data_IF_908819393626
#
_entry.id   IF_908819393626
#
_cell.length_a   1.000
_cell.length_b   1.000
_cell.length_c   1.000
_cell.angle_alpha   90.00
_cell.angle_beta   90.00
_cell.angle_gamma   90.00
#
_symmetry.space_group_name_H-M   'P 1'
#
loop_
_entity.id
_entity.type
_entity.pdbx_description
1 polymer ?
#
# COMPACT_ATOMS: atom_id res chain seq x y z
N UNK A 1 11.23 -5.23 -9.86
CA UNK A 1 10.71 -4.00 -10.76
C UNK A 1 12.11 -2.62 -10.03
N UNK A 2 12.52 -1.98 -11.01
CA UNK A 2 13.11 -0.89 -10.70
C UNK A 2 12.54 0.76 -10.23
N UNK A 3 11.46 0.97 -11.46
CA UNK A 3 10.46 1.88 -11.14
C UNK A 3 9.46 1.81 -12.26
N UNK A 4 8.24 1.92 -11.76
CA UNK A 4 7.15 1.50 -12.73
C UNK A 4 6.85 3.72 -12.58
N UNK A 5 6.04 4.21 -14.08
CA UNK A 5 5.66 5.04 -14.41
C UNK A 5 4.02 4.80 -13.71
N UNK A 6 3.67 5.72 -13.11
CA UNK A 6 2.18 6.15 -13.02
C UNK A 6 1.59 6.88 -13.64
N UNK A 7 2.44 8.27 -13.94
CA UNK A 7 1.72 9.76 -14.98
C UNK A 7 3.26 9.90 -15.13
N UNK A 8 3.60 10.79 -16.47
CA UNK A 8 4.49 11.13 -16.48
C UNK A 8 5.63 12.30 -15.58
N UNK A 9 4.58 12.95 -14.53
CA UNK A 9 5.26 13.30 -13.04
C UNK A 9 5.24 12.56 -12.11
N UNK A 10 4.71 11.45 -12.01
CA UNK A 10 5.08 10.28 -11.04
C UNK A 10 5.36 9.06 -11.26
N UNK A 11 6.05 8.71 -10.02
CA UNK A 11 7.10 7.25 -10.45
C UNK A 11 6.49 5.88 -8.67
N UNK A 12 6.59 4.72 -9.24
CA UNK A 12 6.66 4.11 -7.68
C UNK A 12 7.48 3.56 -8.12
N UNK A 13 8.35 3.11 -6.85
CA UNK A 13 9.81 2.56 -6.72
C UNK A 13 10.30 1.99 -5.68
N UNK A 14 10.61 0.76 -5.53
CA UNK A 14 11.24 0.57 -3.73
C UNK A 14 11.52 1.19 -2.94
N UNK A 15 10.76 2.00 -1.87
CA UNK A 15 11.25 2.51 -0.54
C UNK A 15 12.06 1.33 0.26
N UNK A 16 13.53 2.07 0.16
CA UNK A 16 14.89 1.54 0.80
C UNK A 16 15.31 2.07 1.68
N UNK A 17 16.29 1.62 2.53
CA UNK A 17 17.04 2.33 4.06
C UNK A 17 17.38 3.59 3.43
N UNK A 18 18.37 4.05 2.14
CA UNK A 18 18.85 4.97 2.12
C UNK A 18 17.78 6.05 1.62
N UNK A 19 16.48 5.94 1.57
CA UNK A 19 15.59 6.79 1.53
C UNK A 19 15.03 7.56 2.91
N UNK A 20 15.52 7.07 4.02
CA UNK A 20 15.40 7.14 5.33
C UNK A 20 15.07 8.74 5.47
N UNK A 21 16.01 9.47 5.02
CA UNK A 21 15.87 10.96 5.15
C UNK A 21 14.49 11.93 4.35
N UNK A 22 14.33 11.49 3.15
CA UNK A 22 12.98 11.54 2.36
C UNK A 22 11.72 11.08 3.13
N UNK A 23 12.15 9.79 3.64
CA UNK A 23 10.93 8.98 4.05
C UNK A 23 10.33 9.92 5.66
N UNK A 24 11.26 10.48 6.16
CA UNK A 24 10.87 11.04 7.56
C UNK A 24 10.29 12.58 7.41
N UNK A 25 11.33 13.14 5.80
CA UNK A 25 10.60 14.40 5.53
C UNK A 25 8.89 14.52 5.30
N UNK A 26 8.73 13.30 4.13
CA UNK A 26 7.49 12.80 3.84
C UNK A 26 6.74 12.67 5.21
N UNK A 27 6.94 12.02 6.28
CA UNK A 27 6.47 11.61 7.40
C UNK A 27 5.97 13.10 8.22
N UNK A 28 6.83 13.82 8.29
CA UNK A 28 6.55 14.98 8.82
C UNK A 28 5.44 15.69 8.17
N UNK A 29 5.48 16.18 7.06
CA UNK A 29 4.41 16.73 6.16
C UNK A 29 3.17 16.06 6.45
N UNK A 30 3.14 14.42 6.18
CA UNK A 30 1.73 13.95 6.15
C UNK A 30 1.39 13.49 7.49
N UNK A 31 2.29 13.81 8.49
CA UNK A 31 1.59 12.88 10.32
C UNK A 31 0.42 12.90 10.72
N UNK A 32 -0.03 14.23 10.44
CA UNK A 32 -1.18 14.28 11.42
C UNK A 32 -2.27 13.73 10.04
N UNK A 33 -2.22 13.78 8.79
CA UNK A 33 -3.16 13.50 8.08
C UNK A 33 -3.36 11.84 7.85
N UNK A 34 -1.95 10.91 8.43
CA UNK A 34 -2.05 9.69 7.93
C UNK A 34 -2.01 8.92 9.14
N UNK A 35 -1.57 9.61 10.64
CA UNK A 35 -1.63 9.05 11.43
C UNK A 35 -3.09 8.14 11.71
N UNK A 36 -4.22 8.79 12.12
CA UNK A 36 -5.33 8.40 12.29
C UNK A 36 -5.79 6.45 11.57
N UNK A 37 -5.08 6.62 10.29
CA UNK A 37 -5.59 5.34 9.51
C UNK A 37 -4.19 4.51 9.13
N UNK A 38 -2.83 4.75 9.58
CA UNK A 38 -2.27 3.52 9.56
C UNK A 38 -1.64 3.08 10.89
N UNK A 39 -1.16 2.41 10.59
CA UNK A 39 -0.26 1.58 12.53
C UNK A 39 0.97 2.62 13.05
N UNK A 40 0.83 2.52 14.35
CA UNK A 40 1.11 3.24 14.68
C UNK A 40 3.03 3.36 14.35
N UNK A 41 3.21 2.16 14.64
CA UNK A 41 4.93 1.61 14.00
C UNK A 41 5.16 2.02 13.08
N UNK A 42 4.04 2.56 11.86
CA UNK A 42 4.60 2.99 10.67
C UNK A 42 5.02 4.50 10.35
N UNK A 43 3.95 5.34 11.22
CA UNK A 43 4.21 7.07 11.64
C UNK A 43 5.03 6.86 12.47
N UNK A 44 6.35 7.31 12.49
CA UNK A 44 7.48 7.55 13.18
C UNK A 44 7.21 9.38 13.33
N UNK A 45 8.13 9.41 14.49
CA UNK A 45 8.34 11.35 15.00
C UNK A 45 9.78 11.22 14.49
N UNK A 46 10.64 10.80 14.10
CA UNK A 46 11.98 10.75 13.71
C UNK A 46 12.67 10.47 12.89
N UNK A 47 14.15 10.66 12.61
CA UNK A 47 14.71 10.01 11.33
C UNK A 47 15.40 8.18 11.72
N UNK A 48 15.29 7.95 13.18
CA UNK A 48 15.76 6.88 13.50
C UNK A 48 14.50 6.04 13.66
N UNK A 49 13.56 6.23 13.65
CA UNK A 49 12.03 5.66 13.67
C UNK A 49 11.86 5.51 12.22
N UNK A 50 12.20 6.22 11.17
CA UNK A 50 12.48 5.91 10.12
C UNK A 50 13.11 4.78 9.41
N UNK A 51 14.78 5.02 9.41
CA UNK A 51 15.11 3.97 9.25
C UNK A 51 14.63 2.74 9.80
N UNK A 52 14.50 2.11 11.04
CA UNK A 52 13.76 1.58 11.45
C UNK A 52 12.60 0.64 11.10
N UNK A 53 11.77 1.30 10.26
CA UNK A 53 10.54 1.27 9.22
C UNK A 53 10.71 0.65 8.28
N UNK A 54 12.06 1.30 7.37
CA UNK A 54 12.07 0.66 6.47
C UNK A 54 13.51 -0.40 6.62
N UNK A 55 14.30 -0.70 7.57
CA UNK A 55 14.68 -1.83 7.83
C UNK A 55 13.69 -3.00 7.94
N UNK A 56 12.44 -2.94 9.05
CA UNK A 56 11.96 -4.02 9.10
C UNK A 56 11.54 -4.27 8.09
N UNK A 57 10.84 -3.33 6.59
CA UNK A 57 10.19 -4.17 5.44
C UNK A 57 11.78 -4.79 4.51
N UNK A 58 12.71 -4.16 4.63
CA UNK A 58 13.84 -4.37 4.08
C UNK A 58 13.86 -6.01 4.11
N UNK A 59 13.97 -6.16 6.07
CA UNK A 59 14.28 -7.27 6.37
C UNK A 59 13.03 -8.74 6.08
N UNK A 60 11.78 -8.12 6.08
CA UNK A 60 10.68 -8.76 5.43
C UNK A 60 10.61 -9.47 4.04
N UNK A 61 11.09 -8.38 3.35
CA UNK A 61 11.37 -8.32 1.83
C UNK A 61 12.16 -9.40 1.74
N UNK A 62 13.86 -9.34 2.19
CA UNK A 62 14.46 -10.60 1.98
C UNK A 62 14.13 -12.16 2.74
N UNK A 63 13.09 -11.84 3.17
CA UNK A 63 12.58 -13.38 3.64
C UNK A 63 11.21 -13.70 3.22
N UNK A 64 11.00 -12.97 1.57
CA UNK A 64 9.77 -13.04 0.32
C UNK A 64 8.52 -12.44 1.33
N UNK A 65 8.31 -12.20 2.28
CA UNK A 65 7.41 -11.48 3.14
C UNK A 65 6.81 -9.53 2.57
N UNK A 66 6.70 -9.16 3.58
CA UNK A 66 6.13 -7.81 3.24
C UNK A 66 7.18 -6.41 2.51
N UNK A 67 6.82 -6.19 1.99
CA UNK A 67 7.41 -5.40 0.67
C UNK A 67 6.64 -3.42 0.91
N UNK A 68 7.60 -2.80 0.57
CA UNK A 68 7.44 -1.25 0.50
C UNK A 68 7.92 -0.21 -0.59
N UNK A 69 6.73 0.18 -1.31
CA UNK A 69 7.12 1.33 -2.12
C UNK A 69 6.50 2.21 -1.77
N UNK A 70 7.39 3.40 -2.49
CA UNK A 70 7.22 5.05 -2.29
C UNK A 70 6.47 5.38 -3.44
N UNK A 71 5.86 6.64 -3.52
CA UNK A 71 4.89 7.33 -4.76
C UNK A 71 6.01 8.62 -4.92
N UNK A 72 6.53 9.00 -6.02
CA UNK A 72 7.57 10.35 -6.14
C UNK A 72 6.84 11.02 -7.34
N UNK A 73 6.26 12.50 -6.61
CA UNK A 73 5.69 13.25 -7.32
C UNK A 73 6.47 14.25 -8.11
N UNK A 74 7.13 14.84 -9.12
CA UNK A 74 8.08 15.66 -9.52
C UNK A 74 9.36 15.52 -8.33
N UNK A 75 9.60 14.05 -8.59
CA UNK A 75 10.85 13.34 -7.23
C UNK A 75 11.00 14.08 -6.14
N UNK A 76 9.45 13.89 -5.65
CA UNK A 76 9.64 14.37 -4.29
C UNK A 76 8.81 13.09 -3.50
N UNK A 77 9.30 12.36 -2.48
CA UNK A 77 8.17 11.25 -2.04
C UNK A 77 7.01 11.88 -1.30
N UNK A 78 5.73 11.29 -1.81
CA UNK A 78 4.20 12.00 -1.78
C UNK A 78 3.44 10.61 -0.95
N UNK A 79 4.04 9.78 -1.10
CA UNK A 79 3.10 8.56 -0.42
C UNK A 79 3.92 6.98 -0.72
N UNK A 80 2.93 6.06 -0.87
CA UNK A 80 3.09 4.53 -1.13
C UNK A 80 2.14 3.60 -1.27
N UNK A 81 2.49 2.59 -1.67
CA UNK A 81 1.61 1.24 -1.30
C UNK A 81 2.59 0.07 -0.69
N UNK A 82 2.06 -0.56 -0.42
CA UNK A 82 2.74 -1.81 0.44
C UNK A 82 2.23 -3.34 0.52
N UNK A 83 2.81 -4.14 0.71
CA UNK A 83 2.48 -5.51 1.21
C UNK A 83 2.98 -5.23 2.55
N UNK A 84 1.65 -5.12 3.90
CA UNK A 84 1.52 -5.47 5.09
C UNK A 84 1.74 -6.32 5.27
N UNK A 85 1.43 -7.61 4.78
CA UNK A 85 2.07 -9.14 4.91
C UNK A 85 1.70 -10.41 3.18
N UNK A 86 2.96 -10.76 3.00
CA UNK A 86 2.86 -11.29 1.93
C UNK A 86 3.17 -12.70 2.15
N UNK A 87 2.65 -13.76 2.13
CA UNK A 87 2.36 -15.53 2.66
C UNK A 87 2.38 -16.11 0.72
N UNK A 88 3.98 -16.49 0.42
CA UNK A 88 3.79 -16.68 -0.64
C UNK A 88 3.14 -18.92 -0.92
N UNK A 89 3.64 -19.04 0.28
CA UNK A 89 3.13 -20.41 0.54
C UNK A 89 1.31 -20.81 0.87
N UNK A 90 0.45 -19.57 1.28
CA UNK A 90 -0.35 -19.79 1.04
C UNK A 90 -1.44 -19.14 -0.05
N UNK A 91 -0.44 -18.80 -0.78
CA UNK A 91 -0.74 -17.59 -1.93
C UNK A 91 -1.66 -16.18 -1.33
N UNK A 92 -1.17 -16.07 -0.42
CA UNK A 92 -2.36 -14.72 0.12
C UNK A 92 -1.48 -13.50 0.07
N UNK A 93 -2.14 -12.31 0.11
CA UNK A 93 -1.39 -11.09 0.59
C UNK A 93 -2.27 -10.01 1.28
N UNK A 94 -2.05 -8.88 2.23
CA UNK A 94 -2.36 -7.49 2.43
C UNK A 94 -1.54 -6.70 2.16
N UNK A 95 -2.32 -5.72 0.99
CA UNK A 95 -2.16 -4.14 0.78
C UNK A 95 -2.23 -3.60 1.65
N UNK A 96 -1.78 -2.37 1.66
CA UNK A 96 -2.05 -1.19 2.41
C UNK A 96 -1.26 0.25 1.55
N UNK A 97 -2.11 1.45 1.50
CA UNK A 97 -1.43 2.17 1.31
C UNK A 97 -1.35 3.51 2.16
N UNK A 98 -0.20 4.69 1.73
CA UNK A 98 -0.74 6.04 2.06
C UNK A 98 -0.22 7.22 1.46
N UNK A 99 -0.59 8.25 1.77
CA UNK A 99 -0.76 9.55 1.31
C UNK A 99 -1.08 10.80 1.20
N UNK A 100 0.16 11.94 1.23
CA UNK A 100 -0.33 13.11 1.56
C UNK A 100 -1.14 13.85 0.90
N UNK A 101 -2.01 14.97 1.56
CA UNK A 101 -3.11 15.19 1.27
C UNK A 101 -3.19 16.13 -0.40
N UNK A 102 -2.00 16.76 -0.29
CA UNK A 102 -1.43 17.46 -1.77
C UNK A 102 -1.19 16.24 -3.10
N UNK A 103 -1.06 15.13 -2.75
CA UNK A 103 -1.15 14.33 -3.69
C UNK A 103 -2.71 13.71 -4.00
N UNK A 104 -3.82 13.69 -3.33
CA UNK A 104 -4.82 13.75 -3.39
C UNK A 104 -5.43 13.74 -4.89
N UNK A 105 -6.48 12.96 -5.06
CA UNK A 105 -7.10 12.89 -6.00
C UNK A 105 -6.16 12.67 -7.23
N UNK A 106 -5.16 12.22 -7.45
CA UNK A 106 -4.48 12.33 -8.71
C UNK A 106 -4.65 10.66 -9.44
N UNK A 107 -5.34 9.61 -8.66
CA UNK A 107 -5.49 8.44 -9.01
C UNK A 107 -4.11 7.44 -8.61
N UNK A 108 -3.28 7.85 -7.91
CA UNK A 108 -1.53 7.50 -7.92
C UNK A 108 -1.90 6.31 -7.25
N UNK A 109 -2.55 6.29 -5.68
CA UNK A 109 -3.16 5.24 -5.25
C UNK A 109 -3.47 3.86 -6.13
N UNK A 110 -4.61 4.14 -6.76
CA UNK A 110 -5.52 3.47 -7.43
C UNK A 110 -4.42 2.85 -8.42
N UNK A 111 -3.27 3.60 -9.28
CA UNK A 111 -2.28 2.87 -10.57
C UNK A 111 -1.56 2.32 -9.78
N UNK A 112 -0.79 2.78 -8.59
CA UNK A 112 0.56 1.71 -7.31
C UNK A 112 -0.39 0.26 -7.11
N UNK A 113 -1.58 0.44 -6.50
CA UNK A 113 -2.23 -1.09 -6.18
C UNK A 113 -2.53 -1.99 -7.30
N UNK A 114 -2.80 -1.17 -8.29
CA UNK A 114 -3.01 -2.11 -9.58
C UNK A 114 -1.84 -2.88 -9.86
N UNK A 115 -0.95 -1.85 -10.02
CA UNK A 115 0.55 -2.58 -10.33
C UNK A 115 1.30 -3.94 -9.11
N UNK A 116 1.09 -3.58 -8.11
CA UNK A 116 1.71 -4.18 -7.00
C UNK A 116 0.79 -5.47 -6.78
N UNK A 117 -1.40 -5.56 -7.16
CA UNK A 117 -2.13 -6.97 -7.10
C UNK A 117 -1.32 -7.69 -8.65
N UNK A 118 -1.84 -6.96 -9.90
CA UNK A 118 -1.46 -7.47 -11.30
C UNK A 118 0.05 -8.89 -11.33
N UNK A 119 1.24 -7.75 -9.82
CA UNK A 119 2.48 -8.41 -10.29
C UNK A 119 2.24 -9.93 -8.65
N UNK A 120 1.32 -9.81 -7.61
CA UNK A 120 1.11 -10.58 -6.69
C UNK A 120 0.28 -11.90 -7.44
N UNK A 121 -0.64 -11.69 -8.54
CA UNK A 121 -1.20 -12.74 -8.72
C UNK A 121 -1.12 -13.20 -10.08
N UNK A 122 -0.09 -12.49 -11.44
CA UNK A 122 0.74 -13.00 -12.37
C UNK A 122 1.71 -13.03 -11.99
N UNK A 123 2.77 -12.77 -11.48
CA UNK A 123 4.01 -13.19 -10.96
C UNK A 123 4.76 -13.98 -9.97
N UNK A 124 3.41 -13.42 -8.87
CA UNK A 124 3.80 -14.59 -7.65
C UNK A 124 2.98 -15.91 -7.37
N UNK A 125 1.64 -15.65 -8.00
CA UNK A 125 0.74 -16.57 -8.27
C UNK A 125 0.27 -16.90 -6.83
N UNK A 126 -0.20 -15.10 -6.50
CA UNK A 126 -1.02 -15.12 -5.10
C UNK A 126 -2.42 -15.66 -5.72
N UNK A 127 -3.33 -16.27 -4.51
CA UNK A 127 -5.15 -16.45 -4.97
C UNK A 127 -5.92 -15.35 -4.04
N UNK A 128 -5.37 -14.41 -3.30
CA UNK A 128 -5.79 -13.98 -2.67
C UNK A 128 -5.43 -12.57 -2.28
N UNK A 129 -5.46 -11.51 -2.33
CA UNK A 129 -5.19 -10.20 -1.77
C UNK A 129 -6.68 -9.65 -0.96
N UNK A 130 -6.20 -9.37 0.29
CA UNK A 130 -6.58 -7.84 1.49
C UNK A 130 -6.04 -6.89 1.45
N UNK A 131 -7.84 -5.76 2.20
CA UNK A 131 -7.46 -4.87 2.29
C UNK A 131 -8.30 -4.27 3.58
N UNK A 132 -7.58 -3.82 4.65
CA UNK A 132 -7.75 -3.79 6.02
C UNK A 132 -8.14 -2.27 5.84
N UNK A 133 -9.21 -1.43 6.78
CA UNK A 133 -9.41 -0.06 7.10
C UNK A 133 -10.38 0.14 8.21
N UNK A 134 -10.10 1.09 8.84
CA UNK A 134 -11.09 1.41 9.61
C UNK A 134 -12.55 1.38 9.16
N UNK A 135 -13.60 1.41 9.90
CA UNK A 135 -14.79 1.72 8.77
C UNK A 135 -15.48 2.61 8.57
N UNK A 136 -14.59 3.47 9.19
CA UNK A 136 -15.01 5.11 9.16
C UNK A 136 -14.22 5.66 8.61
N UNK A 137 -13.23 5.40 7.31
CA UNK A 137 -11.76 5.55 6.40
C UNK A 137 -12.81 5.47 4.92
N UNK A 138 -13.41 6.08 4.64
CA UNK A 138 -14.91 6.18 3.21
C UNK A 138 -13.30 6.04 2.10
N UNK A 139 -12.20 7.29 2.25
CA UNK A 139 -11.04 7.41 1.18
C UNK A 139 -10.42 5.66 1.10
N UNK A 140 -10.05 5.06 2.14
CA UNK A 140 -9.71 3.97 2.39
C UNK A 140 -10.43 2.85 1.46
N UNK A 141 -11.65 2.65 1.98
CA UNK A 141 -13.39 1.78 1.28
C UNK A 141 -13.26 2.42 0.33
N UNK A 142 -13.16 3.48 -0.87
CA UNK A 142 -13.22 4.09 -2.10
C UNK A 142 -12.04 3.29 -2.97
N UNK A 143 -11.33 3.11 -2.34
CA UNK A 143 -9.66 2.41 -3.05
C UNK A 143 -10.03 1.24 -3.40
N UNK A 144 -10.45 0.12 -2.14
CA UNK A 144 -11.14 -0.92 -2.29
C UNK A 144 -12.03 -1.06 -3.10
N UNK A 145 -13.02 -0.53 -3.28
CA UNK A 145 -14.36 -0.93 -4.17
C UNK A 145 -13.33 -0.14 -5.70
N UNK A 146 -12.75 0.81 -5.99
CA UNK A 146 -12.07 0.55 -6.98
C UNK A 146 -11.41 -0.04 -7.50
N UNK A 147 -10.91 -1.10 -6.86
CA UNK A 147 -9.77 -2.03 -6.94
C UNK A 147 -10.94 -3.11 -7.35
N UNK A 148 -12.05 -3.30 -7.37
CA UNK A 148 -13.09 -4.75 -7.38
C UNK A 148 -13.07 -5.38 -6.26
N UNK A 149 -12.53 -4.84 -5.10
CA UNK A 149 -12.85 -5.72 -3.89
C UNK A 149 -14.62 -5.92 -2.87
N UNK A 150 -14.28 -6.94 -2.95
CA UNK A 150 -15.45 -7.01 -2.02
C UNK A 150 -15.81 -7.20 -0.71
N UNK A 151 -16.34 -6.72 0.06
CA UNK A 151 -16.52 -6.14 1.50
C UNK A 151 -16.92 -7.39 2.63
N UNK A 152 -15.95 -8.73 2.91
CA UNK A 152 -16.40 -9.62 3.02
C UNK A 152 -16.73 -10.03 4.87
N UNK A 153 -16.07 -8.40 5.67
CA UNK A 153 -16.94 -8.32 6.95
C UNK A 153 -16.42 -7.09 7.78
N UNK A 154 -16.98 -6.79 9.23
CA UNK A 154 -16.64 -5.84 9.49
C UNK A 154 -16.09 -6.73 11.06
N UNK A 155 -15.14 -6.44 11.76
CA UNK A 155 -14.20 -6.79 12.83
C UNK A 155 -14.93 -5.56 13.57
N UNK A 156 -15.45 -5.95 14.65
CA UNK A 156 -16.16 -5.02 15.71
C UNK A 156 -14.87 -4.22 16.73
N UNK A 157 -14.65 -3.42 16.66
CA UNK A 157 -13.86 -2.46 17.97
C UNK A 157 -12.41 -3.27 17.69
N UNK A 158 -12.12 -3.44 16.45
CA UNK A 158 -10.60 -4.62 16.48
C UNK A 158 -9.13 -3.40 16.24
N UNK A 159 -9.26 -2.03 15.85
CA UNK A 159 -8.58 -0.83 15.47
C UNK A 159 -8.98 0.26 16.82
N UNK A 160 -7.68 0.01 17.75
CA UNK A 160 -7.35 1.13 18.66
C UNK A 160 -7.31 1.96 18.30
N UNK A 161 -7.57 3.44 18.42
CA UNK A 161 -6.73 4.72 18.46
C UNK A 161 -7.26 5.44 19.30
N UNK A 162 -6.48 6.81 19.83
CA UNK A 162 -6.61 7.23 20.78
C UNK A 162 -7.39 7.20 21.66
N UNK A 163 -7.07 6.43 22.21
CA UNK A 163 -7.91 5.82 23.27
C UNK A 163 -9.63 5.08 23.53
N UNK A 164 -9.99 5.03 21.83
CA UNK A 164 -11.18 4.39 21.52
C UNK A 164 -10.92 3.48 20.26
N UNK A 165 -11.47 2.52 20.66
CA UNK A 165 -12.06 1.13 19.73
C UNK A 165 -12.69 1.57 18.25
N UNK A 166 -12.53 1.10 17.09
CA UNK A 166 -13.24 1.68 15.67
C UNK A 166 -13.23 -0.03 15.39
N UNK A 167 -14.73 -0.25 14.59
CA UNK A 167 -14.81 -1.01 13.72
C UNK A 167 -13.51 -0.89 12.30
N UNK A 168 -13.25 -2.38 12.06
CA UNK A 168 -12.42 -2.76 11.25
C UNK A 168 -12.91 -3.52 9.81
N UNK A 169 -13.23 -2.60 8.69
CA UNK A 169 -13.44 -3.96 7.64
C UNK A 169 -12.50 -4.70 6.69
N UNK A 170 -12.79 -5.34 6.40
CA UNK A 170 -12.07 -6.36 6.30
C UNK A 170 -12.73 -6.46 4.20
N UNK A 171 -12.12 -6.22 3.32
CA UNK A 171 -12.05 -6.38 2.06
C UNK A 171 -11.54 -7.34 1.32
N UNK A 172 -11.74 -8.38 0.09
CA UNK A 172 -10.82 -8.89 -0.55
C UNK A 172 -11.30 -9.32 -2.13
N UNK A 173 -10.16 -9.49 -3.12
CA UNK A 173 -10.52 -10.01 -4.26
C UNK A 173 -9.48 -10.93 -4.81
N UNK A 174 -10.25 -12.17 -5.25
CA UNK A 174 -9.57 -13.59 -5.51
C UNK A 174 -9.08 -13.14 -6.56
N UNK A 175 -7.64 -14.03 -7.24
CA UNK A 175 -7.25 -14.02 -8.58
C UNK A 175 -7.98 -14.22 -10.22
N UNK A 176 -9.01 -15.12 -9.47
CA UNK A 176 -10.43 -15.23 -10.96
C UNK A 176 -11.31 -13.96 -11.27
N UNK A 177 -11.30 -13.18 -9.93
CA UNK A 177 -12.27 -12.26 -10.25
C UNK A 177 -11.09 -11.03 -10.77
N UNK A 178 -9.89 -10.54 -10.43
CA UNK A 178 -8.88 -9.85 -10.76
C UNK A 178 -8.59 -10.15 -12.32
N UNK A 179 -8.51 -10.77 -12.62
CA UNK A 179 -8.54 -11.52 -14.31
C UNK A 179 -9.40 -11.40 -15.08
N UNK A 180 -10.77 -11.56 -14.40
CA UNK A 180 -12.30 -11.33 -15.37
C UNK A 180 -12.51 -9.63 -15.40
N UNK A 181 -11.78 -9.23 -14.25
CA UNK A 181 -12.02 -7.91 -14.08
C UNK A 181 -10.72 -6.67 -15.08
N UNK A 182 -10.24 -7.71 -15.31
CA UNK A 182 -8.55 -7.18 -16.10
C UNK A 182 -8.33 -8.25 -17.13
N UNK A 183 -8.94 -8.54 -18.06
CA UNK A 183 -8.81 -9.38 -19.01
C UNK A 183 -7.88 -9.40 -20.04
N UNK A 184 -7.25 -8.25 -19.91
CA UNK A 184 -5.98 -7.47 -21.06
C UNK A 184 -4.66 -7.63 -19.93
N UNK A 185 -4.46 -8.81 -19.21
CA UNK A 185 -2.92 -8.75 -18.47
C UNK A 185 -2.22 -7.17 -18.79
N UNK A 186 -1.77 -6.21 -17.59
CA UNK A 186 -0.68 -4.91 -18.40
C UNK A 186 0.35 -6.00 -18.29
N UNK A 187 0.84 -5.77 -19.68
CA UNK A 187 2.33 -6.56 -20.39
C UNK A 187 3.23 -4.92 -19.91
N UNK A 188 3.71 -5.44 -18.66
CA UNK A 188 4.47 -4.16 -18.40
C UNK A 188 5.87 -4.58 -19.03
N UNK A 189 6.02 -5.38 -20.05
CA UNK A 189 7.03 -5.78 -21.25
C UNK A 189 6.89 -4.17 -21.85
N UNK A 190 5.72 -3.67 -22.44
CA UNK A 190 6.10 -2.81 -22.95
C UNK A 190 5.78 -1.29 -22.99
N UNK A 191 6.61 -0.95 -21.82
CA UNK A 191 7.17 0.43 -21.35
C UNK A 191 8.34 0.38 -21.43
N UNK A 192 8.85 0.37 -22.43
CA UNK A 192 9.87 1.00 -22.75
C UNK A 192 10.51 2.75 -22.90
#
# INVERSE_FOLDING_TARGET
>A
MFSLPLRDDARLRPLEIWHAEEFAAHLDRAREHIRPWVGPAFVTDDLDGARGTLRRYAERQAGDGARLYGIWLDGTLVGGVMFTDFDAAMGSCEIGCWLEPAAEGLGLITKACHALLDWAFTDRGAHRAEWHCRADNDRSSAVARRLGMTLEGVRRQSWPYAGTRHDKQIWAVLAPEWQALHPEGHDLATME
#
